data_IF_615160747987
#
_entry.id   IF_615160747987
#
_cell.length_a   1.000
_cell.length_b   1.000
_cell.length_c   1.000
_cell.angle_alpha   90.00
_cell.angle_beta   90.00
_cell.angle_gamma   90.00
#
_symmetry.space_group_name_H-M   'P 1'
#
loop_
_entity.id
_entity.type
_entity.pdbx_description
1 polymer ?
#
# COMPACT_ATOMS: atom_id res chain seq x y z
N UNK A 1 -8.40 32.10 42.73
CA UNK A 1 -6.80 31.95 41.72
C UNK A 1 -6.47 30.84 42.07
N UNK A 2 -5.75 29.79 43.16
CA UNK A 2 -5.61 28.71 42.85
C UNK A 2 -6.00 27.43 41.95
N UNK A 3 -7.56 27.77 41.75
CA UNK A 3 -8.36 26.84 41.12
C UNK A 3 -7.99 26.80 39.53
N UNK A 4 -7.54 28.28 39.26
CA UNK A 4 -7.63 28.44 37.85
C UNK A 4 -6.25 27.95 37.49
N UNK A 5 -5.10 28.31 38.20
CA UNK A 5 -3.63 27.69 37.82
C UNK A 5 -3.68 26.10 37.75
N UNK A 6 -4.23 25.39 38.38
CA UNK A 6 -4.75 23.83 38.20
C UNK A 6 -5.40 23.69 37.17
N UNK A 7 -6.33 24.30 36.75
CA UNK A 7 -7.16 24.01 35.67
C UNK A 7 -6.21 24.03 34.24
N UNK A 8 -5.14 24.72 34.27
CA UNK A 8 -3.89 24.73 33.35
C UNK A 8 -3.01 24.10 33.20
N UNK A 9 -2.87 23.57 34.38
CA UNK A 9 -2.19 22.45 34.70
C UNK A 9 -2.39 20.71 34.78
N UNK A 10 -3.59 20.58 34.26
CA UNK A 10 -4.07 19.12 34.07
C UNK A 10 -3.25 18.78 32.98
N UNK A 11 -3.58 17.19 32.69
CA UNK A 11 -3.67 16.65 31.32
C UNK A 11 -4.13 16.98 29.66
N UNK A 12 -3.17 17.45 29.03
CA UNK A 12 -3.11 18.14 27.71
C UNK A 12 -3.52 16.57 26.37
N UNK A 13 -4.04 15.99 26.96
CA UNK A 13 -4.29 15.19 25.79
C UNK A 13 -5.41 15.23 25.06
N UNK A 14 -5.64 15.89 24.12
CA UNK A 14 -6.64 15.94 23.38
C UNK A 14 -6.91 14.49 22.56
N UNK A 15 -7.81 14.16 22.19
CA UNK A 15 -8.44 13.55 21.52
C UNK A 15 -7.94 13.91 19.41
N UNK A 16 -7.23 13.26 18.79
CA UNK A 16 -6.99 13.74 17.73
C UNK A 16 -7.86 13.67 16.94
N UNK A 17 -7.83 14.81 15.85
CA UNK A 17 -9.09 15.33 14.85
C UNK A 17 -8.26 15.62 13.73
N UNK A 18 -8.15 14.02 12.91
CA UNK A 18 -7.77 14.33 11.55
C UNK A 18 -8.33 15.29 10.45
N UNK A 19 -9.83 15.63 11.00
CA UNK A 19 -10.25 16.62 9.87
C UNK A 19 -10.19 17.92 10.03
N UNK A 20 -10.16 18.27 11.23
CA UNK A 20 -10.01 19.25 11.57
C UNK A 20 -8.71 19.65 11.62
N UNK A 21 -7.56 19.03 11.35
CA UNK A 21 -6.35 19.18 11.36
C UNK A 21 -5.69 19.13 9.69
N UNK A 22 -7.29 18.53 9.04
CA UNK A 22 -6.39 18.65 7.16
C UNK A 22 -6.85 19.96 7.16
N UNK A 23 -8.14 20.46 7.65
CA UNK A 23 -8.42 21.99 7.32
C UNK A 23 -7.89 22.83 7.70
N UNK A 24 -7.42 23.15 8.97
CA UNK A 24 -6.46 23.93 9.57
C UNK A 24 -5.23 24.24 8.80
N UNK A 25 -4.17 23.03 8.51
CA UNK A 25 -3.22 22.95 7.68
C UNK A 25 -3.24 22.57 6.41
N UNK A 26 -4.27 23.01 6.02
CA UNK A 26 -4.80 23.10 4.37
C UNK A 26 -3.86 21.96 3.96
N UNK A 27 -3.93 20.41 3.94
CA UNK A 27 -3.34 19.35 3.54
C UNK A 27 -3.32 19.22 2.13
N UNK A 28 -5.07 19.54 2.10
CA UNK A 28 -5.68 19.05 0.77
C UNK A 28 -6.12 20.35 -0.01
N UNK A 29 -5.33 20.40 -1.42
CA UNK A 29 -5.51 21.97 -2.01
C UNK A 29 -6.97 22.24 -1.99
N UNK A 30 -7.44 23.31 -2.39
CA UNK A 30 -8.36 23.57 -2.95
C UNK A 30 -9.03 23.10 -4.14
N UNK A 31 -10.00 22.28 -4.94
CA UNK A 31 -10.14 22.26 -5.92
C UNK A 31 -9.37 20.81 -6.28
N UNK A 32 -8.87 20.28 -5.78
CA UNK A 32 -7.81 19.28 -5.47
C UNK A 32 -8.84 17.73 -6.61
N UNK A 33 -8.07 17.41 -7.31
CA UNK A 33 -8.37 16.59 -8.56
C UNK A 33 -7.66 15.37 -7.79
N UNK A 34 -8.47 14.24 -7.96
CA UNK A 34 -7.77 12.40 -7.65
C UNK A 34 -6.84 12.32 -8.80
N UNK A 35 -5.71 11.77 -8.36
CA UNK A 35 -4.41 11.33 -9.06
C UNK A 35 -5.48 10.20 -9.98
N UNK A 36 -4.52 10.16 -11.22
CA UNK A 36 -5.15 9.19 -12.39
C UNK A 36 -4.76 7.81 -12.23
N UNK A 37 -4.60 7.13 -11.09
CA UNK A 37 -3.72 6.24 -10.58
C UNK A 37 -5.04 5.68 -10.18
N UNK A 38 -4.86 3.72 -10.32
CA UNK A 38 -5.83 3.11 -9.31
C UNK A 38 -4.52 1.83 -8.34
N UNK A 39 -5.22 2.21 -7.15
CA UNK A 39 -3.62 1.88 -6.23
C UNK A 39 -4.36 0.59 -5.56
N UNK A 40 -3.17 -0.26 -5.57
CA UNK A 40 -3.73 -1.96 -4.99
C UNK A 40 -3.32 -1.54 -3.21
N UNK A 41 -3.65 -1.49 -2.50
CA UNK A 41 -2.78 -1.43 -0.73
C UNK A 41 -2.77 -2.54 -0.13
N UNK A 42 -1.30 -2.84 -0.18
CA UNK A 42 -1.41 -4.44 0.30
C UNK A 42 -1.18 -4.45 1.72
N UNK A 43 -1.52 -5.47 2.31
CA UNK A 43 -1.49 -5.67 3.82
C UNK A 43 -0.16 -4.39 4.78
N UNK A 44 -0.86 -4.15 5.59
CA UNK A 44 0.90 -3.47 6.21
C UNK A 44 2.07 -5.04 6.99
N UNK A 45 3.08 -4.41 7.08
CA UNK A 45 3.82 -5.58 7.29
C UNK A 45 4.81 -4.19 8.67
N UNK A 46 4.91 -5.07 9.22
CA UNK A 46 5.69 -4.82 10.37
C UNK A 46 7.02 -5.30 10.58
N UNK A 47 7.94 -3.91 10.77
CA UNK A 47 9.02 -4.20 10.09
C UNK A 47 9.80 -3.13 10.96
N UNK A 48 9.96 -3.15 12.56
CA UNK A 48 10.21 -2.36 13.57
C UNK A 48 11.44 -2.36 13.98
N UNK A 49 12.07 -1.01 13.95
CA UNK A 49 13.74 -0.40 14.01
C UNK A 49 14.03 -1.10 15.26
N UNK A 50 13.58 -1.04 16.67
CA UNK A 50 13.40 -1.29 17.86
C UNK A 50 12.82 -2.58 18.07
N UNK A 51 13.95 -2.94 18.64
CA UNK A 51 13.52 -5.01 19.13
C UNK A 51 12.91 -4.34 20.51
N UNK A 52 11.61 -4.96 20.18
CA UNK A 52 11.18 -4.96 22.22
C UNK A 52 11.96 -5.51 23.21
N UNK A 53 12.32 -6.43 22.89
CA UNK A 53 13.14 -7.61 23.73
C UNK A 53 14.31 -7.06 24.47
N UNK A 54 14.52 -5.68 23.30
CA UNK A 54 15.80 -5.29 24.09
C UNK A 54 15.68 -3.69 24.33
N UNK A 55 14.35 -3.39 23.92
CA UNK A 55 14.16 -1.54 24.31
C UNK A 55 13.05 -1.70 25.08
N UNK A 56 12.20 -2.67 25.45
CA UNK A 56 11.23 -3.17 26.66
C UNK A 56 11.75 -3.35 28.18
N UNK A 57 12.96 -2.89 28.80
CA UNK A 57 13.42 -2.71 29.77
C UNK A 57 13.05 -1.31 30.38
N UNK A 58 13.50 -1.53 32.06
CA UNK A 58 13.33 -0.12 32.52
C UNK A 58 14.25 0.87 32.52
N UNK A 59 15.58 0.45 32.09
CA UNK A 59 16.25 1.44 32.13
C UNK A 59 16.31 2.64 30.65
N UNK A 60 15.63 2.23 29.68
CA UNK A 60 15.91 2.93 28.53
C UNK A 60 14.45 3.77 28.45
N UNK A 61 13.99 4.13 29.31
CA UNK A 61 12.85 5.21 29.68
C UNK A 61 11.77 5.03 27.91
N UNK A 62 11.88 4.03 27.17
CA UNK A 62 10.90 4.06 25.97
C UNK A 62 10.64 2.35 26.24
N UNK A 63 9.54 2.33 25.62
CA UNK A 63 8.36 1.09 25.73
C UNK A 63 8.22 0.91 23.78
N UNK A 64 8.48 0.18 23.55
CA UNK A 64 7.77 -0.36 22.24
C UNK A 64 6.78 -1.12 22.24
N UNK A 65 5.57 -0.58 21.28
CA UNK A 65 4.72 -1.03 21.51
C UNK A 65 3.81 -1.85 19.80
N UNK A 66 4.69 -3.28 19.58
CA UNK A 66 4.47 -3.90 19.03
C UNK A 66 3.13 -3.83 17.93
N UNK A 67 2.45 -3.25 17.15
CA UNK A 67 1.39 -4.23 16.95
C UNK A 67 0.58 -5.00 16.59
N UNK A 68 -0.30 -5.48 17.25
CA UNK A 68 -0.68 -7.22 16.82
C UNK A 68 -1.33 -7.21 15.64
N UNK A 69 -1.05 -8.65 14.66
CA UNK A 69 -1.89 -8.37 13.69
C UNK A 69 -3.12 -8.21 13.21
N UNK A 70 -3.94 -8.19 14.23
CA UNK A 70 -5.44 -7.18 13.92
C UNK A 70 -5.33 -5.80 14.38
N UNK A 71 -4.26 -5.30 15.21
CA UNK A 71 -4.06 -3.98 15.17
C UNK A 71 -3.76 -3.24 13.96
N UNK A 72 -2.40 -3.95 13.11
CA UNK A 72 -1.84 -3.42 11.50
C UNK A 72 -3.16 -3.95 10.58
N UNK A 73 -3.91 -5.02 10.52
CA UNK A 73 -4.93 -5.44 9.52
C UNK A 73 -6.19 -5.81 9.57
N UNK A 74 -6.89 -5.79 10.69
CA UNK A 74 -7.83 -5.41 11.76
C UNK A 74 -9.07 -4.87 10.59
N UNK A 75 -10.39 -4.27 10.95
CA UNK A 75 -11.12 -3.73 10.44
C UNK A 75 -10.99 -2.17 11.29
N UNK A 76 -10.05 -2.14 12.31
CA UNK A 76 -9.79 -0.92 12.99
C UNK A 76 -8.30 -1.03 12.74
N UNK A 77 -8.17 -1.60 11.97
CA UNK A 77 -6.38 -1.45 12.18
C UNK A 77 -6.06 -0.34 11.55
N UNK A 78 -4.40 -0.51 11.19
CA UNK A 78 -3.68 0.83 10.78
C UNK A 78 -3.86 0.82 9.13
N UNK A 79 -3.79 -0.70 8.39
CA UNK A 79 -4.55 -0.36 7.33
C UNK A 79 -5.83 -0.30 7.09
N UNK A 80 -6.38 -0.34 7.23
CA UNK A 80 -7.98 0.29 7.29
C UNK A 80 -8.03 1.50 7.49
N UNK A 81 -7.41 2.03 8.56
CA UNK A 81 -7.43 3.47 8.40
C UNK A 81 -7.01 4.17 7.64
N UNK A 82 -5.93 3.69 7.03
CA UNK A 82 -5.04 4.72 5.98
C UNK A 82 -6.34 4.73 4.86
N UNK A 83 -6.77 3.49 3.96
CA UNK A 83 -7.46 3.06 3.62
C UNK A 83 -8.11 4.12 3.46
N UNK A 84 -9.37 4.07 4.68
CA UNK A 84 -10.40 4.91 4.59
C UNK A 84 -9.95 6.45 4.63
N UNK A 85 -8.75 7.14 4.79
CA UNK A 85 -8.49 8.78 4.88
C UNK A 85 -7.96 8.55 3.20
N UNK A 86 -7.19 7.78 2.52
CA UNK A 86 -7.34 7.86 1.21
C UNK A 86 -8.15 8.00 0.33
N UNK A 87 -9.50 7.25 0.92
CA UNK A 87 -10.50 7.14 -0.19
C UNK A 87 -11.23 8.12 0.64
N UNK A 88 -11.58 8.85 1.47
CA UNK A 88 -12.68 9.68 1.76
C UNK A 88 -11.76 11.52 1.33
N UNK A 89 -10.61 11.76 1.26
CA UNK A 89 -10.26 12.61 0.68
C UNK A 89 -9.87 12.45 -0.41
N UNK A 90 -10.30 11.28 -1.47
CA UNK A 90 -10.47 11.57 -2.62
C UNK A 90 -8.59 11.51 -3.38
N UNK A 91 -7.87 10.95 -2.70
CA UNK A 91 -6.14 10.93 -2.94
C UNK A 91 -6.25 10.24 -4.62
N UNK A 92 -6.88 9.19 -5.37
CA UNK A 92 -6.26 8.36 -6.18
C UNK A 92 -7.89 8.34 -6.98
N UNK A 93 -7.93 7.97 -7.97
CA UNK A 93 -9.23 7.62 -8.95
C UNK A 93 -9.58 6.39 -8.45
N UNK A 94 -8.27 5.30 -8.26
CA UNK A 94 -9.53 4.09 -7.47
C UNK A 94 -8.46 3.67 -6.67
N UNK A 95 -8.93 3.62 -4.86
CA UNK A 95 -7.80 3.08 -4.39
C UNK A 95 -8.62 1.86 -3.24
N UNK A 96 -7.94 0.28 -3.32
CA UNK A 96 -9.05 -0.76 -2.67
C UNK A 96 -8.02 -1.89 -2.20
N UNK A 97 -8.26 -2.35 -1.13
CA UNK A 97 -7.83 -3.44 -0.81
C UNK A 97 -6.96 -4.43 -1.69
N UNK A 98 -6.00 -4.75 -1.40
CA UNK A 98 -5.78 -6.16 -2.53
C UNK A 98 -6.13 -7.76 -2.09
N UNK A 99 -7.43 -7.96 -2.44
CA UNK A 99 -7.89 -8.77 -2.76
C UNK A 99 -6.94 -10.37 -2.52
N UNK A 100 -6.96 -11.04 -1.55
CA UNK A 100 -6.51 -12.26 -1.29
C UNK A 100 -4.79 -11.94 -1.08
N UNK A 101 -4.21 -10.68 -1.07
CA UNK A 101 -2.69 -10.68 -0.25
C UNK A 101 -2.86 -10.87 1.06
N UNK A 102 -1.49 -11.35 1.82
CA UNK A 102 -1.51 -11.41 2.90
C UNK A 102 -0.37 -10.68 3.38
N UNK A 103 -0.07 -10.53 4.73
CA UNK A 103 0.97 -9.74 5.34
C UNK A 103 2.71 -10.35 4.89
N UNK A 104 2.52 -11.64 4.54
CA UNK A 104 3.52 -12.85 4.06
C UNK A 104 3.90 -12.88 2.68
N UNK A 105 3.25 -11.84 1.79
CA UNK A 105 3.13 -12.18 -0.04
C UNK A 105 4.23 -11.47 -0.80
N UNK A 106 4.75 -12.68 -1.32
CA UNK A 106 5.69 -11.70 -1.98
C UNK A 106 5.16 -10.70 -2.92
N UNK A 107 6.45 -9.75 -2.91
CA UNK A 107 6.60 -8.75 -3.84
C UNK A 107 5.79 -9.29 -5.74
N UNK A 108 6.22 -10.04 -6.15
CA UNK A 108 5.49 -10.79 -7.01
C UNK A 108 4.41 -11.29 -7.38
N UNK A 109 3.77 -11.88 -6.36
CA UNK A 109 2.06 -12.09 -6.09
C UNK A 109 1.31 -10.81 -5.92
N UNK A 110 1.91 -10.15 -4.86
CA UNK A 110 1.19 -8.77 -5.15
C UNK A 110 1.17 -7.89 -6.16
N UNK A 111 2.18 -8.12 -6.94
CA UNK A 111 1.93 -7.47 -8.67
C UNK A 111 1.06 -8.41 -9.36
N UNK A 112 0.94 -9.87 -9.14
CA UNK A 112 0.24 -10.85 -9.89
C UNK A 112 -1.29 -10.24 -9.36
N UNK A 113 -1.59 -10.05 -8.27
CA UNK A 113 -3.02 -9.76 -7.57
C UNK A 113 -3.46 -8.07 -8.27
N UNK A 114 -2.34 -7.34 -8.25
CA UNK A 114 -3.07 -6.13 -8.46
C UNK A 114 -3.50 -5.92 -10.00
N UNK A 115 -2.39 -6.69 -10.36
CA UNK A 115 -2.57 -6.47 -12.04
C UNK A 115 -3.98 -7.21 -12.62
N UNK A 116 -4.38 -8.83 -11.68
CA UNK A 116 -5.27 -9.50 -12.54
C UNK A 116 -6.93 -8.44 -11.40
N UNK A 117 -6.99 -7.31 -10.60
CA UNK A 117 -7.64 -6.54 -10.16
C UNK A 117 -7.81 -5.02 -11.71
N UNK A 118 -6.50 -4.87 -12.09
CA UNK A 118 -6.63 -3.64 -13.19
C UNK A 118 -6.37 -2.67 -12.54
N UNK A 119 -5.16 -2.88 -11.10
CA UNK A 119 -4.59 -1.67 -10.64
C UNK A 119 -3.14 -1.36 -11.82
N UNK A 120 -2.80 -0.13 -11.43
CA UNK A 120 -1.43 0.37 -11.86
C UNK A 120 -0.26 0.25 -10.80
N UNK A 121 -0.58 0.14 -9.66
CA UNK A 121 0.74 0.07 -8.78
C UNK A 121 0.22 -0.63 -7.18
N UNK A 122 1.04 -0.98 -6.83
CA UNK A 122 0.77 -1.39 -5.23
C UNK A 122 1.52 -0.68 -4.16
N UNK A 123 0.66 -0.26 -3.45
CA UNK A 123 1.26 0.66 -2.50
C UNK A 123 1.29 -0.46 -1.33
N UNK A 124 2.52 -0.61 -0.54
CA UNK A 124 2.94 -1.11 0.74
C UNK A 124 3.25 -0.10 2.05
N UNK A 125 2.18 -0.66 2.80
CA UNK A 125 2.70 -0.04 4.16
C UNK A 125 3.52 -1.17 4.59
N UNK A 126 4.68 -0.54 5.28
CA UNK A 126 5.74 -0.99 6.59
C UNK A 126 5.52 0.23 7.67
N UNK A 127 5.23 -0.20 9.25
CA UNK A 127 5.59 0.28 10.33
C UNK A 127 6.95 -0.19 10.75
N UNK A 128 7.47 1.03 10.94
CA UNK A 128 8.89 1.22 11.54
C UNK A 128 9.36 1.39 12.80
N UNK A 129 8.43 2.47 13.34
CA UNK A 129 8.19 2.54 14.96
C UNK A 129 7.16 3.04 15.51
N UNK A 130 6.49 1.90 16.36
CA UNK A 130 5.20 2.13 17.25
C UNK A 130 5.81 2.21 18.75
N UNK A 131 6.08 3.47 18.93
CA UNK A 131 6.66 3.47 20.56
C UNK A 131 6.44 4.67 20.93
N UNK A 132 6.68 4.71 22.67
CA UNK A 132 6.27 5.96 23.55
C UNK A 132 7.74 6.03 24.30
N UNK A 133 8.01 7.09 24.54
CA UNK A 133 9.00 7.38 25.59
C UNK A 133 9.03 8.69 26.58
N UNK A 134 9.52 8.21 27.62
CA UNK A 134 9.81 9.23 28.36
C UNK A 134 10.45 10.63 28.15
N UNK A 135 10.77 11.54 28.05
CA UNK A 135 11.58 12.39 28.02
C UNK A 135 12.29 13.03 29.21
N UNK A 136 11.26 14.09 29.79
CA UNK A 136 11.92 14.83 31.25
C UNK A 136 10.44 14.85 32.33
N UNK A 137 11.05 15.39 33.74
CA UNK A 137 10.14 16.44 33.75
C UNK A 137 10.03 17.91 33.79
N UNK A 138 8.77 18.49 32.99
CA UNK A 138 8.58 19.52 32.91
C UNK A 138 8.73 20.71 33.68
N UNK A 139 9.03 22.08 33.59
CA UNK A 139 8.62 23.22 34.32
C UNK A 139 7.42 23.37 35.19
N UNK A 140 6.46 22.88 35.29
CA UNK A 140 5.43 22.20 36.33
C UNK A 140 5.92 21.14 37.28
N UNK A 141 7.23 20.26 37.10
CA UNK A 141 7.52 19.41 38.69
C UNK A 141 7.89 20.53 39.65
N UNK A 142 8.38 21.48 39.52
CA UNK A 142 9.25 22.58 40.57
C UNK A 142 7.84 23.31 41.10
N UNK A 143 7.00 23.13 40.01
CA UNK A 143 5.62 24.07 41.02
C UNK A 143 4.74 22.63 41.92
N UNK A 144 4.87 21.45 41.28
CA UNK A 144 3.80 20.27 41.42
C UNK A 144 4.95 20.04 43.20
N UNK A 145 6.36 19.70 43.16
CA UNK A 145 7.05 19.79 44.09
C UNK A 145 6.69 21.10 45.48
N UNK A 146 5.96 21.91 44.92
CA UNK A 146 5.59 23.08 45.84
C UNK A 146 4.50 23.18 46.47
N UNK A 147 3.50 22.65 45.55
CA UNK A 147 1.79 22.32 46.16
C UNK A 147 2.23 21.00 47.15
N UNK A 148 3.01 19.08 46.78
CA UNK A 148 3.67 18.77 47.15
C UNK A 148 3.38 19.25 48.89
N UNK A 149 4.70 19.78 49.08
CA UNK A 149 5.26 20.66 50.05
C UNK A 149 4.26 21.12 51.30
N UNK A 150 3.13 21.86 50.79
CA UNK A 150 2.85 23.10 51.09
C UNK A 150 1.21 23.38 50.92
N UNK A 151 0.80 22.49 50.01
CA UNK A 151 -0.54 22.41 50.00
C UNK A 151 -1.19 20.86 50.39
N UNK A 152 -0.91 19.87 49.41
CA UNK A 152 -1.40 18.67 49.94
C UNK A 152 -0.54 17.44 48.93
N UNK A 153 -0.49 16.30 48.47
CA UNK A 153 0.36 15.42 48.08
C UNK A 153 -0.82 15.24 47.18
N UNK A 154 -2.55 15.23 47.39
CA UNK A 154 -3.19 14.70 46.63
C UNK A 154 -3.48 15.55 45.29
N UNK A 155 -3.44 16.97 45.27
CA UNK A 155 -3.15 17.58 44.48
C UNK A 155 -2.33 17.85 42.83
N UNK A 156 -0.90 17.24 43.35
CA UNK A 156 -0.11 16.78 42.82
C UNK A 156 -0.37 16.05 41.91
N UNK A 157 -0.92 14.77 42.11
CA UNK A 157 -1.22 14.37 40.95
C UNK A 157 -2.36 14.44 39.68
N UNK A 158 -2.76 15.38 39.81
CA UNK A 158 -3.43 16.54 38.71
C UNK A 158 -2.72 16.92 38.03
N UNK A 159 -1.37 17.24 38.54
CA UNK A 159 -0.50 17.98 37.64
C UNK A 159 0.44 17.09 36.50
N UNK A 160 -0.14 17.40 35.25
CA UNK A 160 1.27 17.01 34.14
C UNK A 160 2.71 17.27 34.38
N UNK A 161 3.44 16.47 35.08
CA UNK A 161 4.73 17.48 35.01
C UNK A 161 5.67 16.49 33.95
N UNK A 162 5.31 15.52 33.64
CA UNK A 162 5.93 14.73 32.80
C UNK A 162 5.59 14.58 31.42
N UNK A 163 6.89 15.10 30.82
CA UNK A 163 6.72 14.98 29.23
C UNK A 163 7.40 13.60 28.90
N UNK A 164 6.58 13.42 28.09
CA UNK A 164 6.65 11.87 27.00
C UNK A 164 6.60 11.88 25.41
N UNK A 165 7.08 11.81 24.79
CA UNK A 165 7.32 11.36 23.22
C UNK A 165 6.10 10.17 22.66
N UNK A 166 5.99 10.39 21.20
CA UNK A 166 5.20 9.23 20.38
C UNK A 166 5.90 9.31 19.16
N UNK A 167 6.60 8.36 18.90
CA UNK A 167 6.88 7.84 17.66
C UNK A 167 5.87 7.02 16.33
N UNK A 168 5.15 7.29 15.50
CA UNK A 168 4.77 6.18 14.51
C UNK A 168 5.47 6.71 13.58
N UNK A 169 6.26 6.13 12.69
CA UNK A 169 7.10 5.86 11.59
C UNK A 169 6.49 4.76 10.63
N UNK A 170 5.86 5.17 9.53
CA UNK A 170 5.02 4.69 8.27
C UNK A 170 5.91 4.52 7.30
N UNK A 171 6.74 3.36 6.54
CA UNK A 171 7.42 3.36 5.37
C UNK A 171 6.16 3.40 4.47
N UNK A 172 5.43 4.72 3.32
CA UNK A 172 5.13 3.94 2.03
C UNK A 172 6.02 3.45 1.05
N UNK A 173 5.57 2.57 0.09
CA UNK A 173 6.41 1.80 -1.00
C UNK A 173 5.54 1.63 -1.89
N UNK A 174 5.93 2.78 -3.04
CA UNK A 174 5.16 2.47 -4.52
C UNK A 174 5.56 1.25 -5.38
N UNK A 175 5.15 0.31 -6.03
CA UNK A 175 5.54 -0.74 -7.13
C UNK A 175 4.64 -0.61 -8.10
N UNK A 176 5.46 -0.44 -8.93
CA UNK A 176 4.36 -0.31 -10.28
C UNK A 176 4.06 -1.77 -10.97
N UNK A 177 2.63 -1.58 -11.47
CA UNK A 177 2.32 -3.40 -11.89
C UNK A 177 3.70 -3.74 -13.10
N UNK A 178 3.72 -3.09 -14.00
CA UNK A 178 4.34 -2.99 -15.09
C UNK A 178 5.70 -3.97 -14.79
N UNK A 179 6.54 -2.97 -13.73
CA UNK A 179 7.99 -3.92 -13.28
C UNK A 179 8.34 -3.99 -12.09
N UNK A 180 7.52 -4.20 -11.09
CA UNK A 180 8.24 -4.42 -9.67
C UNK A 180 8.85 -4.09 -9.02
N UNK A 181 9.32 -2.63 -9.71
CA UNK A 181 10.62 -2.38 -8.79
C UNK A 181 9.87 -1.20 -8.01
N UNK A 182 10.85 -0.59 -7.08
CA UNK A 182 10.31 0.42 -6.12
C UNK A 182 10.27 1.69 -6.90
N UNK A 183 9.23 2.15 -6.96
CA UNK A 183 9.43 3.45 -7.85
C UNK A 183 8.82 4.86 -7.34
N UNK A 184 8.77 4.60 -5.77
CA UNK A 184 8.92 5.75 -4.68
C UNK A 184 8.62 4.96 -3.64
N UNK A 185 9.75 5.76 -2.47
CA UNK A 185 8.99 5.36 -0.86
C UNK A 185 9.16 6.52 -0.40
N UNK A 186 8.72 6.84 0.44
CA UNK A 186 8.65 8.14 1.47
C UNK A 186 8.66 7.19 2.90
N UNK A 187 9.33 7.40 4.11
CA UNK A 187 9.03 7.73 5.33
C UNK A 187 7.86 8.44 6.16
N UNK A 188 6.78 8.04 6.08
CA UNK A 188 5.59 9.21 7.08
C UNK A 188 6.12 9.21 8.49
N UNK A 189 6.68 10.42 9.10
CA UNK A 189 7.33 10.78 10.31
C UNK A 189 6.86 12.31 10.56
N UNK A 190 6.32 12.28 12.15
CA UNK A 190 6.09 13.99 12.07
C UNK A 190 7.20 14.50 11.89
N UNK A 191 6.79 15.97 11.27
CA UNK A 191 8.08 16.95 10.88
C UNK A 191 9.01 17.21 12.48
N UNK A 192 8.09 17.54 13.52
CA UNK A 192 8.40 17.36 14.36
C UNK A 192 8.40 16.26 15.65
N UNK A 193 8.76 16.35 16.81
CA UNK A 193 8.93 15.08 17.85
C UNK A 193 7.37 15.44 18.57
N UNK A 194 6.55 14.29 18.71
CA UNK A 194 5.30 14.71 19.12
C UNK A 194 5.22 14.49 20.42
N UNK A 195 5.46 15.94 21.29
CA UNK A 195 5.75 15.63 22.94
C UNK A 195 3.90 15.81 23.42
N UNK A 196 4.20 15.16 24.68
CA UNK A 196 2.78 15.66 25.44
C UNK A 196 2.92 15.31 26.79
N UNK A 197 2.34 16.19 27.61
CA UNK A 197 2.69 16.42 28.95
C UNK A 197 1.68 15.64 29.84
N UNK A 198 1.67 14.48 31.00
CA UNK A 198 0.91 13.31 30.87
C UNK A 198 1.35 13.54 32.83
N UNK A 199 -0.02 13.58 33.27
CA UNK A 199 -0.34 13.44 34.82
C UNK A 199 -0.43 11.80 35.64
N UNK A 200 0.06 11.75 36.39
CA UNK A 200 0.00 10.78 37.21
C UNK A 200 -1.36 9.34 36.88
N UNK A 201 -2.26 10.03 36.50
CA UNK A 201 -3.67 9.09 36.18
C UNK A 201 -3.83 8.83 34.89
N UNK A 202 -3.09 9.66 33.94
CA UNK A 202 -2.67 9.15 32.62
C UNK A 202 -1.29 8.20 32.34
N UNK A 203 -0.26 7.81 33.02
CA UNK A 203 0.85 7.10 32.87
C UNK A 203 0.47 5.76 34.12
N UNK A 204 -0.01 5.95 35.12
CA UNK A 204 -0.74 5.18 35.66
C UNK A 204 -0.29 5.39 37.42
N UNK A 205 -1.22 5.09 38.60
CA UNK A 205 -0.87 5.99 39.67
C UNK A 205 -0.21 5.38 40.70
N UNK A 206 0.91 6.14 41.11
CA UNK A 206 1.49 5.44 42.07
C UNK A 206 1.36 6.76 43.50
N UNK A 207 1.21 6.60 44.51
CA UNK A 207 1.56 7.39 45.27
C UNK A 207 2.51 8.55 45.44
N UNK A 208 4.05 8.03 45.16
CA UNK A 208 5.26 8.71 44.90
C UNK A 208 5.54 8.70 43.62
N UNK A 209 5.01 8.90 42.87
CA UNK A 209 5.04 9.08 40.96
C UNK A 209 6.33 10.06 41.12
N UNK A 210 5.67 11.53 41.83
CA UNK A 210 6.66 12.74 41.48
C UNK A 210 8.58 11.98 41.93
N UNK A 211 8.11 11.44 42.93
CA UNK A 211 9.82 10.89 43.39
C UNK A 211 10.85 9.75 42.19
N UNK A 212 9.56 8.61 41.28
CA UNK A 212 9.64 7.43 40.86
C UNK A 212 9.73 7.50 39.45
N UNK A 213 9.25 8.39 38.80
CA UNK A 213 9.02 8.53 37.22
C UNK A 213 9.96 8.79 36.88
N UNK A 214 10.49 7.73 35.62
CA UNK A 214 9.63 7.00 35.16
C UNK A 214 10.28 5.18 35.63
N UNK A 215 10.99 5.46 36.66
CA UNK A 215 11.73 4.39 37.49
C UNK A 215 10.88 3.32 38.01
N UNK A 216 9.60 3.55 38.42
CA UNK A 216 8.83 2.77 38.73
C UNK A 216 7.36 1.94 37.91
N UNK A 217 7.77 2.48 36.11
CA UNK A 217 6.95 2.45 35.27
C UNK A 217 6.61 1.16 34.29
N UNK A 218 6.02 -0.27 35.22
CA UNK A 218 6.13 -1.06 34.70
C UNK A 218 5.26 -1.36 32.68
N UNK A 219 5.33 -2.57 32.59
CA UNK A 219 4.44 -2.53 31.13
C UNK A 219 2.92 -2.04 31.30
N UNK A 220 2.00 -2.42 32.06
CA UNK A 220 0.77 -1.81 32.30
C UNK A 220 0.94 0.25 31.72
N UNK A 221 1.79 0.46 32.95
CA UNK A 221 2.08 1.93 32.64
C UNK A 221 2.08 2.25 31.11
N UNK A 222 3.38 1.69 30.36
CA UNK A 222 3.88 2.37 29.67
C UNK A 222 2.57 1.67 28.22
N UNK A 223 1.49 0.81 28.74
CA UNK A 223 0.71 0.42 27.62
C UNK A 223 -0.72 1.53 27.78
N UNK A 224 -0.78 1.88 29.19
CA UNK A 224 -1.38 2.79 29.50
C UNK A 224 -0.94 4.60 28.63
N UNK A 225 -0.01 5.07 28.69
CA UNK A 225 0.76 6.20 28.14
C UNK A 225 0.52 5.75 26.56
N UNK A 226 0.55 4.47 26.11
CA UNK A 226 0.50 4.29 24.75
C UNK A 226 -0.75 4.11 24.15
N UNK A 227 -1.95 3.97 25.03
CA UNK A 227 -2.67 4.08 24.60
C UNK A 227 -3.95 5.25 24.36
N UNK A 228 -2.85 6.58 25.01
CA UNK A 228 -3.83 7.47 24.99
C UNK A 228 -2.67 8.19 23.62
N UNK A 229 -0.85 8.29 23.39
CA UNK A 229 -0.41 9.02 22.62
C UNK A 229 -0.77 7.98 21.33
N UNK A 230 -0.41 7.07 21.22
CA UNK A 230 -0.45 6.34 20.07
C UNK A 230 -1.00 7.14 18.56
N UNK A 231 -2.48 6.90 19.08
CA UNK A 231 -3.48 7.59 18.31
C UNK A 231 -3.41 9.13 17.63
N UNK A 232 -2.45 10.10 17.91
CA UNK A 232 -1.61 11.48 18.12
C UNK A 232 -0.83 11.06 17.03
N UNK A 233 0.33 10.42 17.43
CA UNK A 233 1.47 9.73 16.06
C UNK A 233 0.73 9.17 15.12
N UNK A 234 -0.18 8.20 15.00
CA UNK A 234 -1.17 7.59 13.86
C UNK A 234 -2.18 8.70 13.14
N UNK A 235 -2.40 9.44 13.45
CA UNK A 235 -2.76 10.48 13.07
C UNK A 235 -2.13 12.01 12.37
N UNK A 236 -0.58 11.74 13.02
CA UNK A 236 0.50 12.40 12.58
C UNK A 236 0.96 11.91 11.08
N UNK A 237 1.08 10.29 10.48
CA UNK A 237 0.91 9.55 10.15
C UNK A 237 0.33 9.52 8.76
N UNK A 238 -0.86 9.61 9.13
CA UNK A 238 -1.97 10.18 7.83
C UNK A 238 -2.06 11.37 7.56
N UNK A 239 -2.06 12.46 8.52
CA UNK A 239 -1.39 13.69 7.68
C UNK A 239 -0.21 13.80 6.84
N UNK A 240 0.88 13.16 7.34
CA UNK A 240 1.87 12.92 6.15
C UNK A 240 1.56 12.34 5.04
N UNK A 241 0.48 11.06 4.88
CA UNK A 241 0.01 10.18 3.81
C UNK A 241 -0.49 10.89 2.95
N UNK A 242 -1.15 12.13 3.50
CA UNK A 242 -2.30 12.89 2.67
C UNK A 242 -1.27 14.10 1.65
N UNK A 243 0.09 14.86 2.44
CA UNK A 243 1.48 15.42 1.83
C UNK A 243 1.68 14.72 1.10
N UNK A 244 2.07 13.57 1.07
CA UNK A 244 2.75 12.07 -0.03
C UNK A 244 2.09 12.40 -0.78
N UNK A 245 0.43 12.43 -0.93
CA UNK A 245 0.17 12.18 -2.19
C UNK A 245 0.01 13.10 -2.98
N UNK A 246 -0.83 14.74 -2.41
CA UNK A 246 -1.06 16.09 -2.84
C UNK A 246 0.39 16.59 -3.39
N UNK A 247 1.47 16.13 -2.21
CA UNK A 247 2.43 16.91 -2.91
C UNK A 247 3.72 16.13 -3.47
N UNK A 248 4.24 15.61 -3.03
CA UNK A 248 5.77 14.11 -3.62
C UNK A 248 4.91 13.47 -4.96
N UNK A 249 4.21 12.86 -4.34
CA UNK A 249 3.63 11.80 -5.32
C UNK A 249 2.82 13.04 -6.81
N UNK A 250 2.19 13.80 -6.47
CA UNK A 250 1.25 14.68 -7.39
C UNK A 250 2.61 14.80 -8.41
N UNK A 251 3.52 15.76 -7.85
CA UNK A 251 4.61 15.78 -8.94
C UNK A 251 5.18 15.14 -9.73
N UNK A 252 5.42 13.80 -9.00
CA UNK A 252 6.44 12.93 -9.31
C UNK A 252 5.29 12.47 -10.56
N UNK A 253 4.13 12.73 -10.84
CA UNK A 253 2.99 12.03 -11.84
C UNK A 253 3.29 13.06 -13.07
N UNK A 254 4.38 14.13 -12.99
CA UNK A 254 4.52 14.98 -13.83
C UNK A 254 6.16 15.01 -14.77
N UNK A 255 6.42 13.89 -13.72
CA UNK A 255 7.81 13.20 -14.85
C UNK A 255 7.37 12.22 -15.57
N UNK A 256 8.15 12.37 -16.50
CA UNK A 256 8.10 11.16 -17.93
C UNK A 256 9.02 10.18 -17.86
N UNK A 257 9.68 10.19 -16.89
CA UNK A 257 10.82 8.81 -17.00
C UNK A 257 10.00 7.77 -15.66
N UNK A 258 9.23 8.85 -14.76
CA UNK A 258 8.04 7.84 -13.80
C UNK A 258 6.79 7.50 -14.62
N UNK A 259 6.52 8.37 -15.24
CA UNK A 259 5.59 7.69 -15.73
C UNK A 259 5.79 6.63 -16.92
N UNK A 260 7.17 6.68 -17.60
CA UNK A 260 7.55 5.18 -18.09
C UNK A 260 8.10 4.42 -17.42
N UNK A 261 7.68 4.09 -16.42
CA UNK A 261 8.18 3.08 -15.13
C UNK A 261 6.58 2.95 -14.95
N UNK A 262 5.90 3.70 -14.73
CA UNK A 262 4.28 2.69 -14.42
C UNK A 262 3.54 2.16 -15.71
N UNK A 263 4.29 2.58 -17.39
CA UNK A 263 3.76 2.30 -18.18
C UNK A 263 3.36 0.75 -18.53
N UNK A 264 2.98 0.39 -18.77
CA UNK A 264 2.29 -1.39 -19.18
C UNK A 264 2.37 -1.58 -20.54
N UNK A 265 3.28 -2.45 -20.64
CA UNK A 265 3.09 -3.52 -22.01
C UNK A 265 2.24 -4.60 -22.26
N UNK A 266 0.94 -4.30 -22.80
CA UNK A 266 0.14 -5.66 -22.75
C UNK A 266 -0.02 -6.46 -24.28
N UNK A 267 -0.40 -7.55 -24.65
CA UNK A 267 -0.58 -7.16 -25.36
C UNK A 267 -1.37 -9.10 -25.99
N UNK A 268 -1.69 -9.51 -27.30
CA UNK A 268 -2.11 -10.73 -27.26
C UNK A 268 -1.04 -11.21 -28.67
N UNK A 269 -0.33 -12.04 -28.66
CA UNK A 269 0.54 -12.70 -29.34
C UNK A 269 0.24 -14.34 -30.34
N UNK A 270 -0.25 -13.79 -31.36
CA UNK A 270 -1.04 -15.36 -32.22
C UNK A 270 -0.23 -16.29 -32.70
N UNK A 271 -0.05 -17.39 -32.90
CA UNK A 271 0.36 -18.69 -34.22
C UNK A 271 -0.10 -19.14 -34.80
N UNK A 272 -0.43 -19.00 -35.88
CA UNK A 272 -1.15 -20.25 -36.43
C UNK A 272 -0.33 -20.94 -37.35
N UNK A 273 -0.54 -22.40 -37.04
CA UNK A 273 0.47 -23.24 -37.95
C UNK A 273 -0.20 -23.86 -38.51
N UNK A 274 0.14 -25.00 -39.29
CA UNK A 274 -0.76 -25.85 -40.07
C UNK A 274 -1.55 -27.02 -39.56
N UNK A 275 -1.10 -27.18 -38.25
CA UNK A 275 -1.87 -28.36 -37.09
C UNK A 275 -3.20 -27.13 -36.35
N UNK A 276 -2.86 -25.89 -36.40
CA UNK A 276 -4.39 -25.30 -36.14
C UNK A 276 -5.21 -24.71 -37.64
N UNK A 277 -4.81 -25.34 -38.66
CA UNK A 277 -5.60 -24.86 -40.18
C UNK A 277 -4.60 -25.91 -41.28
N UNK A 278 -5.62 -26.97 -41.38
CA UNK A 278 -4.93 -27.61 -42.23
C UNK A 278 -5.31 -27.16 -43.94
N UNK A 279 -3.89 -27.45 -44.41
CA UNK A 279 -3.75 -26.91 -46.17
C UNK A 279 -3.52 -25.52 -46.22
N UNK A 280 -3.20 -24.82 -45.20
CA UNK A 280 -2.03 -23.69 -45.38
C UNK A 280 -0.37 -23.79 -45.80
N UNK A 281 -0.01 -23.50 -46.88
CA UNK A 281 0.95 -23.51 -47.37
C UNK A 281 1.89 -22.75 -46.42
N UNK A 282 3.29 -23.28 -46.07
CA UNK A 282 4.11 -22.19 -45.36
C UNK A 282 4.20 -21.71 -43.75
N UNK A 283 3.10 -22.03 -43.07
CA UNK A 283 3.37 -21.63 -41.38
C UNK A 283 3.79 -22.49 -40.45
N UNK A 284 4.43 -24.00 -41.20
CA UNK A 284 4.94 -25.00 -40.34
C UNK A 284 5.84 -24.24 -38.84
N UNK A 285 6.08 -23.12 -39.13
CA UNK A 285 6.91 -22.61 -37.55
C UNK A 285 6.15 -21.54 -37.00
N UNK A 286 4.75 -21.22 -37.24
CA UNK A 286 4.19 -20.10 -36.78
C UNK A 286 4.14 -20.06 -35.46
N UNK A 287 3.90 -21.15 -35.03
CA UNK A 287 3.34 -21.09 -33.45
C UNK A 287 4.65 -21.44 -32.92
N UNK A 288 5.83 -21.93 -33.56
CA UNK A 288 6.81 -22.14 -32.31
C UNK A 288 7.65 -20.09 -32.49
N UNK A 289 7.19 -19.26 -33.54
CA UNK A 289 7.61 -17.93 -33.62
C UNK A 289 6.99 -17.20 -32.58
N UNK A 290 5.81 -17.26 -32.46
CA UNK A 290 4.91 -16.81 -31.65
C UNK A 290 5.11 -17.14 -30.14
N UNK A 291 5.36 -18.41 -29.36
CA UNK A 291 6.18 -18.56 -28.57
C UNK A 291 7.30 -17.95 -28.32
N UNK A 292 8.57 -18.17 -28.98
CA UNK A 292 9.59 -17.11 -29.22
C UNK A 292 9.91 -15.74 -28.90
N UNK A 293 8.47 -15.49 -29.92
CA UNK A 293 8.74 -13.67 -29.96
C UNK A 293 7.81 -13.14 -28.70
N UNK A 294 6.70 -14.62 -27.78
CA UNK A 294 6.78 -14.29 -26.45
C UNK A 294 8.00 -14.58 -25.29
N UNK A 295 8.45 -15.40 -25.30
CA UNK A 295 9.68 -15.34 -24.44
C UNK A 295 10.48 -14.27 -24.70
N UNK A 296 10.92 -13.91 -26.36
CA UNK A 296 11.90 -12.46 -26.37
C UNK A 296 11.55 -11.38 -26.05
N UNK A 297 9.63 -11.30 -25.73
CA UNK A 297 9.25 -9.81 -25.21
C UNK A 297 9.08 -9.75 -24.44
N UNK A 298 8.78 -10.92 -23.47
CA UNK A 298 8.83 -10.82 -21.90
C UNK A 298 10.48 -10.54 -21.04
N UNK A 299 11.07 -11.39 -21.98
CA UNK A 299 12.75 -11.32 -21.49
C UNK A 299 13.84 -9.91 -21.63
N UNK A 300 12.84 -8.71 -22.44
CA UNK A 300 14.00 -7.81 -23.67
C UNK A 300 14.30 -6.99 -22.31
N UNK A 301 15.38 -6.79 -22.47
CA UNK A 301 15.93 -5.78 -21.19
C UNK A 301 15.84 -4.04 -21.55
N UNK A 302 15.25 -3.95 -22.79
CA UNK A 302 14.62 -2.67 -23.00
C UNK A 302 13.07 -2.96 -23.29
N UNK A 303 12.46 -2.80 -22.39
CA UNK A 303 11.00 -2.37 -21.99
C UNK A 303 10.70 -3.83 -22.48
N UNK A 304 10.32 -4.72 -21.65
CA UNK A 304 9.48 -5.62 -21.77
C UNK A 304 8.51 -5.94 -22.29
N UNK A 305 7.46 -6.60 -22.10
CA UNK A 305 5.92 -6.49 -22.12
C UNK A 305 5.93 -7.10 -20.77
N UNK A 306 4.66 -6.52 -20.02
CA UNK A 306 4.03 -6.79 -18.85
C UNK A 306 4.01 -8.37 -18.57
N UNK A 307 4.35 -9.15 -17.97
CA UNK A 307 4.17 -10.55 -17.52
C UNK A 307 2.82 -10.37 -16.69
N UNK A 308 2.04 -11.28 -17.18
CA UNK A 308 0.08 -11.29 -16.90
C UNK A 308 -0.46 -10.34 -17.34
N UNK A 309 0.43 -9.84 -18.31
CA UNK A 309 -0.85 -8.44 -19.03
C UNK A 309 -0.45 -8.79 -20.87
N UNK A 310 0.01 -10.16 -20.76
CA UNK A 310 0.08 -11.16 -22.33
C UNK A 310 -0.61 -12.34 -22.17
N UNK A 311 -1.09 -12.43 -23.85
CA UNK A 311 -1.66 -13.80 -23.81
C UNK A 311 -1.27 -14.45 -24.81
N UNK A 312 -0.31 -15.49 -25.22
CA UNK A 312 -0.08 -16.27 -26.41
C UNK A 312 -0.96 -17.06 -26.55
N UNK A 313 -1.53 -17.21 -27.85
CA UNK A 313 -2.16 -18.13 -28.01
C UNK A 313 -1.76 -19.03 -29.67
N UNK A 314 -1.63 -20.35 -29.18
CA UNK A 314 -0.93 -20.94 -30.90
C UNK A 314 -1.93 -22.46 -31.47
N UNK A 315 -1.26 -22.51 -32.35
CA UNK A 315 -1.83 -23.95 -33.09
C UNK A 315 -3.74 -24.00 -33.20
N UNK A 316 -4.01 -24.97 -32.70
CA UNK A 316 -5.55 -24.69 -32.54
C UNK A 316 -6.11 -24.51 -31.82
N UNK A 317 -5.64 -23.54 -30.41
CA UNK A 317 -6.47 -22.49 -29.60
C UNK A 317 -6.52 -21.24 -30.29
N UNK A 318 -5.82 -21.20 -31.15
CA UNK A 318 -6.00 -19.65 -31.85
C UNK A 318 -6.70 -19.28 -32.41
N UNK A 319 -8.15 -19.78 -32.20
CA UNK A 319 -9.38 -20.03 -33.18
C UNK A 319 -9.91 -18.09 -32.61
N UNK A 320 -10.68 -17.92 -33.34
CA UNK A 320 -11.65 -16.31 -33.46
C UNK A 320 -11.91 -16.05 -32.67
N UNK A 321 -13.01 -17.34 -31.97
CA UNK A 321 -13.53 -16.88 -30.56
C UNK A 321 -12.11 -16.27 -29.57
N UNK A 322 -11.10 -17.19 -29.42
CA UNK A 322 -9.83 -17.27 -27.89
C UNK A 322 -9.54 -15.99 -28.44
N UNK A 323 -8.80 -15.60 -29.58
CA UNK A 323 -8.28 -14.22 -29.63
C UNK A 323 -9.26 -13.04 -29.23
N UNK A 324 -10.65 -13.02 -29.29
CA UNK A 324 -11.01 -12.11 -29.21
C UNK A 324 -11.70 -11.86 -27.71
N UNK A 325 -11.77 -13.16 -27.02
CA UNK A 325 -11.19 -13.39 -25.81
C UNK A 325 -10.31 -12.54 -25.21
N UNK A 326 -9.32 -13.28 -25.63
CA UNK A 326 -7.98 -12.72 -25.05
C UNK A 326 -7.72 -10.67 -25.37
N UNK A 327 -7.90 -10.62 -26.22
CA UNK A 327 -8.10 -9.21 -26.60
C UNK A 327 -8.81 -8.65 -25.79
N UNK A 328 -10.19 -8.87 -25.45
CA UNK A 328 -11.16 -8.40 -24.68
C UNK A 328 -10.36 -8.67 -22.94
N UNK A 329 -9.51 -9.54 -22.69
CA UNK A 329 -8.86 -9.86 -21.06
C UNK A 329 -7.97 -8.74 -20.93
N UNK A 330 -7.22 -8.67 -22.35
CA UNK A 330 -5.76 -7.94 -22.12
C UNK A 330 -6.42 -6.34 -22.07
N UNK A 331 -6.86 -6.01 -23.35
CA UNK A 331 -7.02 -4.27 -23.66
C UNK A 331 -7.68 -3.62 -22.14
N UNK A 332 -7.91 -3.93 -21.20
CA UNK A 332 -8.67 -3.34 -20.23
C UNK A 332 -7.26 -3.30 -19.16
N UNK A 333 -6.23 -3.69 -19.68
CA UNK A 333 -5.13 -3.44 -18.63
C UNK A 333 -3.82 -2.80 -19.39
N UNK A 334 -4.10 -2.13 -20.52
CA UNK A 334 -3.58 -1.34 -20.76
C UNK A 334 -4.93 0.19 -21.25
N UNK A 335 -3.68 1.49 -20.60
CA UNK A 335 -4.44 2.65 -20.31
C UNK A 335 -3.70 3.52 -21.09
N UNK A 336 -4.43 5.11 -21.00
CA UNK A 336 -4.15 6.29 -22.15
C UNK A 336 -2.83 6.08 -22.18
N UNK A 337 -1.89 5.98 -21.43
CA UNK A 337 -0.10 5.98 -21.31
C UNK A 337 0.35 4.58 -21.56
N UNK A 338 -0.46 3.53 -21.67
CA UNK A 338 0.39 2.38 -21.74
C UNK A 338 0.50 1.62 -23.16
N UNK A 339 1.03 0.54 -23.66
CA UNK A 339 1.30 0.08 -24.97
C UNK A 339 0.54 -1.09 -25.30
N UNK A 340 -0.30 -1.36 -26.41
CA UNK A 340 -0.98 -2.25 -26.54
C UNK A 340 0.23 -3.02 -27.70
N UNK A 341 -0.10 -4.38 -28.09
CA UNK A 341 0.60 -4.83 -29.06
C UNK A 341 -0.51 -6.37 -29.03
N UNK A 342 -0.32 -6.59 -30.46
CA UNK A 342 -0.80 -7.17 -31.71
C UNK A 342 -0.16 -7.87 -32.33
N UNK A 343 0.14 -9.29 -31.79
CA UNK A 343 1.72 -9.86 -33.03
C UNK A 343 0.89 -11.12 -33.26
N UNK A 344 0.94 -11.43 -34.82
CA UNK A 344 1.05 -12.49 -35.71
C UNK A 344 1.60 -12.96 -36.44
N UNK A 345 1.51 -14.15 -36.27
CA UNK A 345 2.67 -15.25 -37.13
C UNK A 345 1.79 -16.07 -37.49
N UNK A 346 1.67 -15.91 -38.75
CA UNK A 346 1.10 -17.25 -39.49
C UNK A 346 0.27 -16.50 -41.13
N UNK A 347 -0.86 -16.80 -41.60
CA UNK A 347 -0.96 -16.95 -43.25
C UNK A 347 -1.84 -15.38 -42.82
N UNK A 348 -1.50 -14.37 -44.15
CA UNK A 348 -2.83 -13.18 -43.99
C UNK A 348 -3.06 -13.71 -45.65
N UNK A 349 -4.10 -13.49 -45.99
CA UNK A 349 -5.39 -13.96 -46.50
C UNK A 349 -6.43 -12.51 -46.96
N UNK A 350 -7.00 -12.81 -48.13
CA UNK A 350 -7.96 -12.04 -48.32
C UNK A 350 -9.61 -12.61 -48.03
N UNK A 351 -10.54 -11.68 -47.25
CA UNK A 351 -11.91 -12.20 -47.07
C UNK A 351 -12.63 -12.51 -48.50
N UNK A 352 -13.69 -13.10 -48.02
CA UNK A 352 -14.58 -13.32 -49.40
C UNK A 352 -15.15 -11.53 -50.01
N UNK A 353 -15.02 -10.60 -49.25
CA UNK A 353 -15.22 -9.00 -49.75
C UNK A 353 -13.74 -8.30 -50.78
N UNK A 354 -12.83 -9.31 -50.23
CA UNK A 354 -11.56 -8.78 -50.88
C UNK A 354 -10.74 -7.87 -50.15
N UNK A 355 -10.94 -7.95 -48.82
CA UNK A 355 -10.33 -7.19 -47.56
C UNK A 355 -8.72 -8.04 -46.88
N UNK A 356 -8.19 -7.35 -46.70
CA UNK A 356 -6.70 -8.22 -45.80
C UNK A 356 -7.45 -8.80 -44.22
N UNK A 357 -7.32 -10.57 -44.24
CA UNK A 357 -7.53 -10.91 -43.33
C UNK A 357 -6.50 -11.59 -42.51
N UNK A 358 -6.23 -12.25 -41.58
CA UNK A 358 -5.52 -13.40 -40.72
C UNK A 358 -6.19 -14.80 -40.90
N UNK A 359 -5.20 -15.52 -40.97
CA UNK A 359 -6.06 -16.82 -41.05
C UNK A 359 -6.11 -17.83 -39.53
N UNK A 360 -7.02 -17.17 -38.56
CA UNK A 360 -7.07 -17.92 -37.30
C UNK A 360 -7.50 -19.46 -37.72
N UNK A 361 -7.08 -20.13 -36.60
CA UNK A 361 -7.54 -21.86 -36.29
C UNK A 361 -8.92 -22.23 -36.48
N UNK A 362 -9.51 -23.36 -37.02
CA UNK A 362 -10.27 -23.78 -37.08
C UNK A 362 -10.80 -24.51 -35.82
N UNK A 363 -12.11 -24.68 -35.33
CA UNK A 363 -12.40 -25.17 -34.48
C UNK A 363 -12.43 -27.16 -34.67
N UNK A 364 -11.75 -27.98 -34.16
CA UNK A 364 -11.62 -29.52 -34.95
C UNK A 364 -13.65 -29.73 -35.35
N UNK A 365 -13.78 -30.13 -36.29
CA UNK A 365 -15.03 -30.83 -36.74
C UNK A 365 -15.62 -31.80 -36.05
N UNK A 366 -16.79 -31.75 -34.85
CA UNK A 366 -17.36 -32.30 -34.69
C UNK A 366 -17.85 -33.56 -35.63
N UNK A 367 -17.95 -33.38 -36.96
CA UNK A 367 -18.14 -34.49 -37.85
C UNK A 367 -17.24 -35.57 -38.53
N UNK A 368 -15.81 -35.54 -37.62
CA UNK A 368 -15.33 -37.01 -37.73
C UNK A 368 -15.05 -37.93 -36.78
N UNK A 369 -16.14 -37.90 -35.65
CA UNK A 369 -15.66 -39.01 -34.73
C UNK A 369 -16.69 -40.59 -34.95
N UNK A 370 -17.86 -40.28 -36.05
CA UNK A 370 -18.49 -41.08 -36.32
C UNK A 370 -18.00 -41.96 -37.73
N UNK A 371 -16.67 -42.19 -37.84
CA UNK A 371 -17.03 -43.31 -39.10
C UNK A 371 -15.85 -44.44 -38.99
N UNK A 372 -16.13 -44.79 -37.49
CA UNK A 372 -14.74 -46.15 -37.85
C UNK A 372 -16.14 -47.26 -36.82
N UNK A 373 -17.43 -47.87 -36.98
CA UNK A 373 -17.60 -48.60 -36.61
C UNK A 373 -18.88 -49.42 -37.36
N UNK A 374 -18.49 -49.38 -38.61
CA UNK A 374 -19.46 -50.20 -39.15
C UNK A 374 -18.18 -50.95 -40.34
N UNK A 375 -17.67 -52.17 -40.56
CA UNK A 375 -17.52 -53.03 -41.76
C UNK A 375 -16.31 -54.22 -41.02
N UNK A 376 -16.89 -55.54 -40.98
CA UNK A 376 -17.51 -56.22 -41.48
C UNK A 376 -17.06 -58.13 -41.21
#
# INVERSE_FOLDING_TARGET
>A
MVVALACTACSTIETPNLEEDVKNEKIVPAGWQPLGLRVGLAPCVLELELNPEKTNVEDTKRWVLAPTPEQLNGQAGIHKRLLDVLVKYRMFERIEPLEGARPNSTPEELRRLALAQGLDVVMQPSVRRHDVGYIESNGAYAWNMFIWWMMSPVFTWWIADEDFDVNVHIDLRLFPTSTGNLALGKRLAPKETLVRSLDDFDHGFNALSIFSTPGYMGESNWVKVGSKMIPIGECAAHKQALRFVTQDLARKLEDPDFLGDLRRRAGVIVGVDSQGRPGLPMTRYAEADAVALSRFALSATRRPLTEGAVTTLTGAAATRAAVIEAIGKVTPLARGNDEFFLMFCGTGTLTQDGRLGVALAQPPNSSMVNKSSTAG
#
